data_IF_999717159287
#
_entry.id   IF_999717159287
#
_cell.length_a   1.000
_cell.length_b   1.000
_cell.length_c   1.000
_cell.angle_alpha   90.00
_cell.angle_beta   90.00
_cell.angle_gamma   90.00
#
_symmetry.space_group_name_H-M   'P 1'
#
loop_
_entity.id
_entity.type
_entity.pdbx_description
1 polymer ?
#
# COMPACT_ATOMS: atom_id res chain seq x y z
N UNK A 1 5.27 -17.98 28.66
CA UNK A 1 6.19 -16.91 28.66
C UNK A 1 5.66 -15.66 28.16
N UNK A 2 5.51 -15.56 26.75
CA UNK A 2 5.08 -13.95 26.26
C UNK A 2 3.46 -13.97 26.75
N UNK A 3 2.60 -15.01 27.21
CA UNK A 3 1.42 -14.77 27.08
C UNK A 3 0.99 -13.74 28.61
N UNK A 4 2.40 -14.16 29.65
CA UNK A 4 2.17 -13.55 31.43
C UNK A 4 2.62 -12.26 31.01
N UNK A 5 3.65 -12.05 30.30
CA UNK A 5 4.30 -10.71 29.53
C UNK A 5 3.34 -9.67 28.89
N UNK A 6 2.49 -10.45 28.55
CA UNK A 6 1.43 -9.61 27.19
C UNK A 6 0.65 -8.91 28.46
N UNK A 7 -0.31 -9.66 29.54
CA UNK A 7 -1.37 -9.45 30.79
C UNK A 7 -0.55 -8.75 31.47
N UNK A 8 0.55 -8.62 32.07
CA UNK A 8 1.81 -7.49 32.86
C UNK A 8 1.29 -6.07 31.74
N UNK A 9 2.20 -6.36 30.69
CA UNK A 9 2.10 -5.19 29.56
C UNK A 9 0.60 -4.04 29.62
N UNK A 10 -0.61 -4.96 29.33
CA UNK A 10 -1.85 -4.34 29.17
C UNK A 10 -2.18 -3.95 30.51
N UNK A 11 -1.94 -4.47 31.95
CA UNK A 11 -2.39 -3.58 32.78
C UNK A 11 -1.22 -2.65 33.12
N UNK A 12 -0.09 -2.48 32.95
CA UNK A 12 0.51 -1.46 33.25
C UNK A 12 0.37 -0.31 32.04
N UNK A 13 0.44 -0.75 30.59
CA UNK A 13 -0.01 0.44 29.73
C UNK A 13 -1.46 1.17 29.53
N UNK A 14 -2.01 0.45 30.27
CA UNK A 14 -3.91 0.78 30.07
C UNK A 14 -4.19 0.98 28.77
N UNK A 15 -3.76 -0.42 28.13
CA UNK A 15 -4.57 -0.61 26.80
C UNK A 15 -5.89 0.40 26.36
N UNK A 16 -5.66 1.32 25.44
CA UNK A 16 -6.90 2.09 25.23
C UNK A 16 -7.36 1.57 23.93
N UNK A 17 -8.85 1.59 23.00
CA UNK A 17 -8.74 1.00 21.62
C UNK A 17 -8.42 1.35 20.78
N UNK A 18 -7.76 2.77 20.86
CA UNK A 18 -7.09 3.82 19.41
C UNK A 18 -5.48 2.49 19.51
N UNK A 19 -4.91 2.22 20.32
CA UNK A 19 -3.29 1.50 20.82
C UNK A 19 -4.14 0.25 20.12
N UNK A 20 -5.02 -0.65 20.21
CA UNK A 20 -5.53 -2.35 19.51
C UNK A 20 -5.41 -1.48 18.10
N UNK A 21 -6.43 -0.45 17.22
CA UNK A 21 -6.69 -0.36 16.38
C UNK A 21 -4.93 -0.25 15.44
N UNK A 22 -3.96 0.56 16.31
CA UNK A 22 -2.19 0.65 16.27
C UNK A 22 -2.14 -0.33 15.70
N UNK A 23 -2.02 -1.56 16.03
CA UNK A 23 -1.36 -3.04 16.94
C UNK A 23 -1.82 -4.06 14.91
N UNK A 24 -3.81 -3.49 15.53
CA UNK A 24 -4.03 -4.29 13.89
C UNK A 24 -3.62 -3.56 12.58
N UNK A 25 -3.83 -2.40 12.79
CA UNK A 25 -3.11 -1.84 11.38
C UNK A 25 -1.69 -1.91 10.97
N UNK A 26 -0.47 -2.05 12.09
CA UNK A 26 0.07 -2.57 11.92
C UNK A 26 0.31 -4.12 11.56
N UNK A 27 -0.51 -4.89 12.32
CA UNK A 27 -0.78 -5.96 11.72
C UNK A 27 -1.40 -6.63 10.16
N UNK A 28 -1.31 -5.65 9.69
CA UNK A 28 -2.24 -5.66 7.92
C UNK A 28 -0.57 -5.07 7.53
N UNK A 29 -0.19 -4.10 7.59
CA UNK A 29 0.56 -3.20 6.84
C UNK A 29 1.88 -2.98 7.10
N UNK A 30 2.40 -3.93 8.02
CA UNK A 30 3.57 -4.93 8.80
C UNK A 30 4.86 -3.09 8.89
N UNK A 31 4.87 -2.51 8.04
CA UNK A 31 5.77 -1.14 8.22
C UNK A 31 4.70 0.04 8.33
N UNK A 32 4.60 1.13 9.12
CA UNK A 32 3.91 2.67 9.14
C UNK A 32 4.23 3.63 9.47
N UNK A 33 4.82 4.96 9.23
CA UNK A 33 5.62 6.03 9.79
C UNK A 33 4.27 6.51 11.06
N UNK A 34 4.83 7.03 11.71
CA UNK A 34 3.94 7.36 12.48
C UNK A 34 2.67 8.66 12.01
N UNK A 35 2.90 9.56 11.22
CA UNK A 35 2.03 10.05 10.46
C UNK A 35 0.99 9.14 9.42
N UNK A 36 1.27 7.80 8.85
CA UNK A 36 0.23 7.03 8.52
C UNK A 36 -0.56 6.33 9.81
N UNK A 37 0.26 6.13 10.82
CA UNK A 37 -0.58 5.85 11.15
C UNK A 37 -1.68 6.27 12.32
N UNK A 38 -1.36 7.81 12.14
CA UNK A 38 -2.36 8.58 12.61
C UNK A 38 -3.47 9.12 11.75
N UNK A 39 -3.06 9.17 10.84
CA UNK A 39 -4.19 9.01 9.26
C UNK A 39 -5.39 8.14 9.26
N UNK A 40 -4.31 6.96 10.11
CA UNK A 40 -5.36 5.50 9.64
C UNK A 40 -6.05 5.15 10.77
N UNK A 41 -5.85 5.91 11.74
CA UNK A 41 -5.75 5.23 13.30
C UNK A 41 -6.62 6.63 13.99
N UNK A 42 -6.20 7.70 14.02
CA UNK A 42 -6.97 8.53 14.15
C UNK A 42 -8.91 9.45 13.22
N UNK A 43 -9.93 9.22 14.05
CA UNK A 43 -10.57 9.14 13.06
C UNK A 43 -10.92 11.47 12.83
N UNK A 44 -10.52 11.74 14.08
CA UNK A 44 -10.05 13.27 13.98
C UNK A 44 -9.06 13.72 14.42
N UNK A 45 -8.38 14.31 12.78
CA UNK A 45 -6.70 14.42 13.00
C UNK A 45 -6.35 15.43 13.39
N UNK A 46 -7.66 16.85 13.51
CA UNK A 46 -7.53 18.19 14.24
C UNK A 46 -7.10 18.16 15.77
N UNK A 47 -7.99 17.21 16.35
CA UNK A 47 -8.38 16.70 17.58
C UNK A 47 -7.13 16.28 18.37
N UNK A 48 -6.55 15.15 17.27
CA UNK A 48 -5.21 14.46 18.05
C UNK A 48 -3.94 15.42 18.05
N UNK A 49 -3.67 16.16 19.56
CA UNK A 49 -2.46 16.77 19.07
C UNK A 49 -1.25 15.90 18.23
N UNK A 50 -0.43 15.67 17.62
CA UNK A 50 0.28 15.18 17.05
C UNK A 50 1.73 14.77 17.96
N UNK A 51 2.15 15.62 18.91
CA UNK A 51 3.33 14.96 20.40
C UNK A 51 2.50 14.39 21.26
N UNK A 52 1.36 14.44 21.41
CA UNK A 52 -0.01 13.25 22.49
C UNK A 52 0.28 12.03 21.68
N UNK A 53 0.32 12.06 20.67
CA UNK A 53 0.53 10.34 19.78
C UNK A 53 1.67 9.83 19.86
N UNK A 54 2.47 10.75 19.18
CA UNK A 54 3.86 10.45 19.48
C UNK A 54 4.54 9.67 20.47
N UNK A 55 3.86 10.48 21.65
CA UNK A 55 4.49 10.07 23.40
C UNK A 55 3.32 8.76 23.06
N UNK A 56 2.48 8.28 22.76
CA UNK A 56 1.44 7.49 23.09
C UNK A 56 2.15 5.76 22.29
N UNK A 57 2.82 6.41 21.05
CA UNK A 57 3.46 5.54 20.27
C UNK A 57 5.02 5.01 21.31
N UNK A 58 5.70 5.48 21.24
CA UNK A 58 6.30 5.77 21.93
C UNK A 58 6.78 4.89 23.24
N UNK A 59 5.43 4.99 24.65
CA UNK A 59 4.90 4.02 25.50
C UNK A 59 4.98 2.84 24.88
N UNK A 60 4.17 2.72 23.56
CA UNK A 60 3.82 1.64 23.14
C UNK A 60 5.10 0.51 23.26
N UNK A 61 6.27 1.03 22.06
CA UNK A 61 7.78 0.75 21.82
C UNK A 61 7.97 0.42 23.24
N UNK A 62 8.28 1.04 24.16
CA UNK A 62 9.17 0.92 25.45
C UNK A 62 8.24 0.12 26.18
N UNK A 63 7.14 -0.43 25.58
CA UNK A 63 6.11 -1.79 26.35
C UNK A 63 6.65 -3.20 25.96
N UNK A 64 7.25 -3.12 24.37
CA UNK A 64 7.42 -4.50 23.77
C UNK A 64 6.49 -4.74 22.87
N UNK A 65 5.36 -3.73 22.87
CA UNK A 65 3.92 -3.56 22.03
C UNK A 65 4.51 -3.16 20.11
N UNK A 66 5.07 -1.80 20.24
CA UNK A 66 6.24 -1.88 19.24
C UNK A 66 7.45 -1.83 18.88
N UNK A 67 7.88 -1.96 18.03
CA UNK A 67 9.42 -1.93 17.60
C UNK A 67 9.49 -0.31 17.02
N UNK A 68 10.00 -0.16 17.10
CA UNK A 68 10.68 1.27 15.99
C UNK A 68 12.10 1.85 15.62
N UNK A 69 12.13 2.23 14.67
CA UNK A 69 13.26 2.78 13.98
C UNK A 69 13.45 4.42 13.65
N UNK A 70 14.24 5.19 13.62
CA UNK A 70 14.33 6.73 12.84
C UNK A 70 14.83 6.56 11.69
N UNK A 71 13.55 6.58 10.44
CA UNK A 71 14.30 7.05 9.12
C UNK A 71 14.28 8.51 8.70
N UNK A 72 15.44 8.61 8.43
CA UNK A 72 16.14 9.88 7.55
C UNK A 72 15.31 10.87 7.36
N UNK A 73 15.11 12.01 7.47
CA UNK A 73 13.89 12.98 7.24
C UNK A 73 12.43 12.63 7.41
N UNK A 74 12.16 11.38 7.73
CA UNK A 74 10.80 10.91 7.60
C UNK A 74 10.18 10.98 8.90
N UNK A 75 11.60 10.32 9.77
CA UNK A 75 10.96 10.37 11.58
C UNK A 75 10.78 8.91 11.81
N UNK A 76 10.00 8.87 13.09
CA UNK A 76 9.91 6.94 13.46
C UNK A 76 9.01 6.69 12.13
N UNK A 77 9.37 5.35 12.05
CA UNK A 77 8.67 3.99 11.96
C UNK A 77 8.57 3.22 12.88
N UNK A 78 7.41 2.37 12.36
CA UNK A 78 6.89 1.17 13.91
C UNK A 78 6.50 0.50 12.70
N UNK A 79 6.54 -0.72 14.06
CA UNK A 79 6.18 -2.72 13.29
C UNK A 79 5.78 -3.15 15.02
N UNK A 80 5.11 -4.30 14.56
CA UNK A 80 4.70 -4.76 15.94
C UNK A 80 6.32 -5.23 16.17
N UNK A 81 6.14 -4.99 18.01
CA UNK A 81 7.19 -5.88 18.93
C UNK A 81 6.40 -7.18 19.09
N UNK A 82 7.46 -7.99 20.11
CA UNK A 82 6.85 -9.67 20.50
C UNK A 82 5.53 -9.88 20.71
N UNK A 83 5.76 -8.80 21.96
CA UNK A 83 4.05 -8.93 22.78
C UNK A 83 2.92 -8.27 21.67
N UNK A 84 3.29 -7.10 20.75
CA UNK A 84 2.05 -6.93 20.04
C UNK A 84 1.63 -7.77 19.31
N UNK A 85 2.65 -8.80 18.46
CA UNK A 85 2.45 -10.02 17.77
C UNK A 85 1.62 -11.04 18.70
N UNK A 86 1.41 -11.02 19.64
CA UNK A 86 1.04 -12.07 21.09
C UNK A 86 -0.57 -11.32 20.93
N UNK A 87 -0.55 -10.19 21.14
CA UNK A 87 -1.49 -9.58 21.62
C UNK A 87 -2.56 -9.42 19.72
N UNK A 88 -2.00 -9.49 19.23
CA UNK A 88 -2.79 -9.60 17.84
C UNK A 88 -3.32 -11.16 17.18
N UNK A 89 -2.34 -12.33 17.75
CA UNK A 89 -2.64 -13.48 17.38
C UNK A 89 -4.04 -14.01 18.24
N UNK A 90 -4.11 -13.36 20.03
CA UNK A 90 -5.12 -13.72 20.18
C UNK A 90 -6.16 -12.68 19.90
N UNK A 91 -6.29 -11.31 19.44
CA UNK A 91 -7.58 -10.89 18.71
C UNK A 91 -8.40 -11.58 17.55
N UNK A 92 -7.22 -11.37 16.96
CA UNK A 92 -7.35 -12.50 15.30
C UNK A 92 -7.44 -13.45 14.91
N UNK A 93 -6.95 -14.45 16.00
CA UNK A 93 -6.82 -16.10 16.13
C UNK A 93 -5.71 -16.72 15.16
N UNK A 94 -5.11 -15.45 14.74
CA UNK A 94 -3.86 -16.31 13.92
C UNK A 94 -2.57 -15.23 14.26
N UNK A 95 -1.19 -15.75 13.84
CA UNK A 95 0.02 -14.79 14.07
C UNK A 95 -0.13 -14.14 12.67
N UNK A 96 -0.06 -12.69 13.13
CA UNK A 96 0.34 -11.79 12.02
C UNK A 96 1.43 -12.57 11.19
N UNK A 97 1.88 -12.27 9.97
CA UNK A 97 2.83 -12.40 9.09
C UNK A 97 3.63 -11.46 9.19
N UNK A 98 4.54 -10.98 10.70
CA UNK A 98 5.14 -9.78 10.18
C UNK A 98 6.78 -10.61 9.71
N UNK A 99 6.51 -9.13 8.92
CA UNK A 99 8.65 -9.45 8.29
C UNK A 99 9.41 -8.65 9.42
N UNK A 100 10.46 -9.47 10.07
CA UNK A 100 11.15 -8.48 11.10
C UNK A 100 11.50 -7.06 10.02
N UNK A 101 11.72 -6.25 10.66
CA UNK A 101 12.22 -4.75 10.31
C UNK A 101 12.08 -3.53 9.35
N UNK A 102 12.77 -2.83 9.36
CA UNK A 102 12.43 -1.71 8.54
C UNK A 102 12.72 -2.18 6.55
N UNK A 103 11.52 -2.29 6.56
CA UNK A 103 12.09 -2.27 4.99
C UNK A 103 11.13 -1.04 3.54
N UNK A 104 12.72 -0.34 3.04
CA UNK A 104 12.22 0.75 2.31
C UNK A 104 11.10 0.51 1.22
N UNK A 105 10.44 -0.72 1.00
CA UNK A 105 9.82 -0.88 -0.08
C UNK A 105 8.19 -1.05 0.47
N UNK A 106 8.21 -1.64 2.17
CA UNK A 106 6.89 -1.59 2.90
C UNK A 106 6.60 0.08 2.74
N UNK A 107 7.25 0.77 2.73
CA UNK A 107 7.05 2.46 3.27
C UNK A 107 6.87 3.12 2.03
N UNK A 108 7.18 2.59 0.83
CA UNK A 108 7.03 3.18 -0.23
C UNK A 108 5.71 3.12 -0.87
N UNK A 109 5.11 1.50 -0.57
CA UNK A 109 3.76 1.08 -0.75
C UNK A 109 2.43 1.82 0.39
N UNK A 110 2.74 2.04 1.49
CA UNK A 110 2.34 2.42 2.34
C UNK A 110 2.11 4.29 2.38
N UNK A 111 3.17 4.75 1.59
CA UNK A 111 3.02 6.35 1.35
C UNK A 111 1.96 6.65 0.17
N UNK A 112 1.63 5.60 -0.72
CA UNK A 112 0.82 5.48 -1.74
C UNK A 112 -0.45 4.95 -1.29
N UNK A 113 -0.17 3.67 -0.52
CA UNK A 113 -1.60 3.88 -0.14
C UNK A 113 -2.41 4.44 0.47
N UNK A 114 -1.77 5.05 1.68
CA UNK A 114 -1.79 6.34 2.90
C UNK A 114 -2.53 7.37 1.99
N UNK A 115 -1.90 8.11 0.79
CA UNK A 115 -2.49 9.22 0.03
C UNK A 115 -3.61 8.68 -0.41
N UNK A 116 -4.05 7.26 -1.27
CA UNK A 116 -4.89 7.05 -2.15
C UNK A 116 -6.40 6.90 -0.90
N UNK A 117 -6.10 6.39 -0.10
CA UNK A 117 -7.50 5.96 1.13
C UNK A 117 -7.84 7.79 1.70
N UNK A 118 -6.84 8.77 1.94
CA UNK A 118 -6.91 10.01 1.93
C UNK A 118 -7.83 10.62 0.88
N UNK A 119 -7.03 10.65 -0.25
CA UNK A 119 -7.62 11.08 -1.49
C UNK A 119 -9.17 10.88 -1.49
N UNK A 120 -9.55 9.31 -1.65
CA UNK A 120 -11.02 8.80 -1.91
C UNK A 120 -11.79 9.04 -0.36
N UNK A 121 -11.20 9.16 1.08
CA UNK A 121 -12.27 9.77 1.96
C UNK A 121 -12.86 11.08 1.60
N UNK A 122 -11.49 12.15 0.94
CA UNK A 122 -12.14 13.79 0.66
C UNK A 122 -13.20 13.81 -0.26
N UNK A 123 -12.98 13.05 -1.29
CA UNK A 123 -13.85 12.97 -2.37
C UNK A 123 -15.35 12.22 -2.07
N UNK A 124 -15.55 11.35 -0.99
CA UNK A 124 -16.57 10.80 -0.81
C UNK A 124 -16.62 9.31 -1.35
N UNK A 125 -15.43 8.85 -1.86
CA UNK A 125 -15.48 7.74 -1.82
C UNK A 125 -14.46 6.34 -0.97
N UNK A 126 -14.42 5.30 -1.43
CA UNK A 126 -13.51 4.17 0.00
C UNK A 126 -12.29 3.72 -1.13
N UNK A 127 -11.16 3.53 -0.21
CA UNK A 127 -10.09 3.14 -1.01
C UNK A 127 -9.51 1.99 0.28
N UNK A 128 -9.87 0.47 -0.48
CA UNK A 128 -9.18 -0.76 0.51
C UNK A 128 -7.85 -1.18 -0.38
N UNK A 129 -7.43 -1.40 0.94
CA UNK A 129 -5.52 -2.22 0.57
C UNK A 129 -5.79 -3.69 0.91
N UNK A 130 -5.66 -4.29 0.22
CA UNK A 130 -5.13 -5.48 0.58
C UNK A 130 -3.48 -6.03 0.20
N UNK A 131 -2.85 -6.15 1.01
CA UNK A 131 -1.27 -6.19 1.59
C UNK A 131 -0.94 -8.11 0.75
N UNK A 132 -0.21 -8.51 0.11
CA UNK A 132 0.52 -9.98 0.19
C UNK A 132 -0.51 -10.77 0.23
N UNK A 133 -0.93 -11.23 -0.83
CA UNK A 133 -1.92 -12.29 -1.17
C UNK A 133 -0.94 -13.67 -1.65
N UNK A 134 -0.96 -14.19 -0.54
CA UNK A 134 -0.67 -15.36 -0.76
C UNK A 134 -1.24 -16.51 -1.53
N UNK A 135 -2.78 -16.14 -1.65
CA UNK A 135 -3.65 -16.85 -2.35
C UNK A 135 -4.12 -16.98 -3.12
N UNK A 136 -3.91 -15.83 -4.14
CA UNK A 136 -4.83 -15.15 -5.35
C UNK A 136 -3.85 -15.98 -6.47
N UNK A 137 -2.75 -16.30 -6.45
CA UNK A 137 -1.67 -16.10 -7.84
C UNK A 137 -1.86 -18.17 -8.06
N UNK A 138 -1.62 -18.58 -6.56
CA UNK A 138 -0.96 -20.18 -7.28
C UNK A 138 0.40 -20.06 -7.40
N UNK A 139 1.23 -19.05 -8.13
CA UNK A 139 1.83 -18.01 -8.87
C UNK A 139 3.32 -18.07 -8.73
N UNK A 140 4.42 -18.08 -9.14
CA UNK A 140 5.78 -17.62 -8.46
C UNK A 140 5.62 -15.90 -8.67
N UNK A 141 4.63 -15.46 -9.14
CA UNK A 141 4.48 -13.56 -8.99
C UNK A 141 3.66 -13.37 -8.25
N UNK A 142 3.56 -12.72 -7.45
CA UNK A 142 2.87 -11.88 -6.59
C UNK A 142 2.91 -10.28 -6.57
N UNK A 143 1.74 -9.35 -7.00
CA UNK A 143 1.45 -8.23 -6.67
C UNK A 143 2.16 -7.87 -5.05
N UNK A 144 2.62 -6.85 -4.53
CA UNK A 144 2.82 -6.10 -3.44
C UNK A 144 1.70 -6.10 -2.81
N UNK A 145 0.43 -5.59 -3.52
CA UNK A 145 -0.95 -5.80 -3.17
C UNK A 145 -1.70 -5.14 -4.41
N UNK A 146 -3.12 -5.05 -3.73
CA UNK A 146 -4.32 -4.98 -4.07
C UNK A 146 -4.31 -3.13 -4.04
N UNK A 147 -5.03 -2.06 -4.79
CA UNK A 147 -6.29 -1.43 -4.37
C UNK A 147 -7.21 -1.41 -4.69
N UNK A 148 -8.23 -1.34 -4.06
CA UNK A 148 -9.65 -1.67 -4.72
C UNK A 148 -10.65 -0.46 -4.12
N UNK A 149 -10.94 0.19 -5.41
CA UNK A 149 -11.22 1.94 -4.97
C UNK A 149 -12.83 2.32 -5.57
N UNK A 150 -13.76 2.57 -4.81
CA UNK A 150 -15.48 3.01 -5.20
C UNK A 150 -15.06 4.00 -5.06
N UNK A 151 -16.30 4.71 -5.78
CA UNK A 151 -16.43 6.42 -6.01
C UNK A 151 -17.59 5.94 -7.06
N UNK A 152 -18.22 6.87 -6.63
CA UNK A 152 -20.07 6.71 -7.69
C UNK A 152 -20.64 5.77 -8.07
N UNK A 153 -20.62 4.38 -7.39
CA UNK A 153 -21.42 3.09 -7.29
C UNK A 153 -20.16 2.26 -8.03
N UNK A 154 -19.30 3.17 -8.59
CA UNK A 154 -18.32 2.12 -9.38
C UNK A 154 -17.05 1.85 -8.76
N UNK A 155 -16.33 0.08 -8.76
CA UNK A 155 -15.62 -0.47 -8.10
C UNK A 155 -13.82 -0.30 -9.30
N UNK A 156 -13.05 -0.08 -9.05
CA UNK A 156 -11.92 -0.37 -10.09
C UNK A 156 -10.87 -0.71 -8.87
N UNK A 157 -10.31 -2.00 -9.28
CA UNK A 157 -9.03 -2.60 -9.02
C UNK A 157 -7.87 -2.50 -9.65
N UNK A 158 -6.87 -2.16 -8.76
CA UNK A 158 -5.28 -2.46 -9.53
C UNK A 158 -4.40 -3.13 -8.52
N UNK A 159 -3.66 -3.85 -9.24
CA UNK A 159 -2.60 -4.68 -8.58
C UNK A 159 -1.17 -3.35 -8.74
N UNK A 160 -0.81 -3.53 -7.17
CA UNK A 160 0.37 -2.92 -7.04
C UNK A 160 1.60 -3.06 -6.92
N UNK A 161 2.45 -2.99 -7.29
CA UNK A 161 3.86 -3.12 -7.48
C UNK A 161 4.95 -2.01 -7.31
N UNK A 162 6.12 -2.40 -6.33
CA UNK A 162 7.18 -1.66 -5.96
C UNK A 162 8.08 -1.30 -6.15
N UNK A 163 8.85 -1.00 -6.84
CA UNK A 163 10.65 -1.09 -7.47
C UNK A 163 11.43 0.18 -6.49
N UNK A 164 12.19 -0.82 -5.78
CA UNK A 164 13.13 0.33 -5.30
C UNK A 164 14.70 0.25 -5.70
N UNK A 165 14.84 0.05 -6.90
CA UNK A 165 15.77 -0.06 -7.45
C UNK A 165 16.67 -1.79 -7.83
N UNK A 166 16.25 -2.41 -6.92
CA UNK A 166 17.16 -3.10 -6.61
C UNK A 166 16.59 -4.63 -7.41
N UNK A 167 15.72 -4.60 -8.05
CA UNK A 167 14.89 -5.47 -9.37
C UNK A 167 15.53 -5.43 -10.24
N UNK A 168 16.62 -6.54 -11.69
CA UNK A 168 16.69 -6.43 -12.61
C UNK A 168 15.70 -5.73 -13.66
N UNK A 169 15.74 -5.41 -14.44
CA UNK A 169 14.83 -5.53 -15.79
C UNK A 169 13.99 -6.36 -15.88
N UNK A 170 14.65 -7.39 -16.26
CA UNK A 170 13.87 -8.74 -16.35
C UNK A 170 13.57 -9.66 -15.29
N UNK A 171 13.44 -8.96 -14.14
CA UNK A 171 12.80 -10.00 -12.77
C UNK A 171 11.55 -8.96 -12.87
N UNK A 172 11.14 -7.45 -13.16
CA UNK A 172 10.28 -7.04 -14.05
C UNK A 172 9.14 -7.62 -14.93
N UNK A 173 10.14 -7.74 -16.10
CA UNK A 173 9.11 -8.33 -17.20
C UNK A 173 8.71 -9.85 -17.05
N UNK A 174 9.29 -10.67 -15.91
CA UNK A 174 8.90 -11.80 -15.27
C UNK A 174 7.54 -11.82 -14.62
N UNK A 175 7.40 -10.86 -14.02
CA UNK A 175 6.11 -9.97 -13.08
C UNK A 175 5.18 -9.86 -14.16
N UNK A 176 5.31 -9.28 -15.45
CA UNK A 176 4.48 -9.32 -16.51
C UNK A 176 3.77 -10.62 -17.02
N UNK A 177 4.70 -11.44 -17.30
CA UNK A 177 4.39 -12.70 -17.65
C UNK A 177 4.11 -13.59 -16.67
N UNK A 178 3.96 -13.15 -15.91
CA UNK A 178 3.15 -13.98 -14.76
C UNK A 178 1.77 -13.49 -14.38
N UNK A 179 1.44 -12.33 -14.68
CA UNK A 179 0.38 -11.47 -15.09
C UNK A 179 -0.49 -12.13 -16.09
N UNK A 180 0.10 -12.36 -17.07
CA UNK A 180 -0.52 -12.72 -18.23
C UNK A 180 -1.00 -14.21 -18.20
N UNK A 181 -0.01 -15.29 -17.17
CA UNK A 181 -0.20 -16.53 -16.63
C UNK A 181 -1.58 -16.73 -15.82
N UNK A 182 -1.76 -15.84 -15.39
CA UNK A 182 -3.13 -15.71 -14.28
C UNK A 182 -4.08 -14.82 -15.29
N UNK A 183 -3.70 -14.08 -15.99
CA UNK A 183 -4.81 -13.36 -17.01
C UNK A 183 -5.41 -15.22 -17.50
N UNK A 184 -4.90 -15.95 -17.94
CA UNK A 184 -5.18 -16.83 -18.96
C UNK A 184 -5.73 -18.00 -18.44
N UNK A 185 -5.80 -18.23 -16.82
CA UNK A 185 -6.08 -19.23 -16.29
C UNK A 185 -7.64 -18.59 -15.93
N UNK A 186 -8.01 -17.67 -15.85
CA UNK A 186 -9.48 -16.72 -15.74
C UNK A 186 -9.73 -17.06 -14.19
N UNK A 187 -8.90 -17.06 -13.31
CA UNK A 187 -9.49 -17.13 -11.72
C UNK A 187 -9.34 -15.75 -11.00
N UNK A 188 -9.34 -14.49 -11.99
CA UNK A 188 -8.93 -13.29 -11.35
C UNK A 188 -10.48 -12.82 -11.52
N UNK A 189 -11.25 -13.75 -12.21
CA UNK A 189 -12.91 -12.98 -12.43
C UNK A 189 -13.77 -13.20 -11.28
N UNK A 190 -13.20 -14.62 -10.80
CA UNK A 190 -14.15 -14.62 -9.29
C UNK A 190 -13.54 -13.91 -7.72
N UNK A 191 -12.04 -14.10 -8.01
CA UNK A 191 -11.58 -12.86 -6.83
C UNK A 191 -11.94 -11.55 -7.22
N UNK A 192 -11.94 -10.45 -8.09
CA UNK A 192 -12.05 -9.12 -8.44
C UNK A 192 -13.72 -8.99 -8.22
N UNK A 193 -14.35 -10.04 -8.79
CA UNK A 193 -15.89 -10.03 -9.36
C UNK A 193 -16.10 -9.15 -10.38
N UNK A 194 -15.18 -9.24 -11.56
CA UNK A 194 -15.10 -8.34 -12.80
C UNK A 194 -14.82 -8.82 -13.78
N UNK A 195 -15.36 -8.22 -14.92
CA UNK A 195 -15.07 -8.89 -16.41
C UNK A 195 -13.59 -8.45 -16.83
N UNK A 196 -13.32 -7.03 -16.23
CA UNK A 196 -12.11 -6.37 -16.89
C UNK A 196 -10.59 -7.14 -15.36
N UNK A 197 -9.73 -7.12 -16.19
CA UNK A 197 -8.66 -7.45 -15.66
C UNK A 197 -8.07 -6.00 -15.31
N UNK A 198 -7.76 -6.29 -13.85
CA UNK A 198 -6.97 -4.95 -13.38
C UNK A 198 -5.56 -4.29 -13.85
N UNK A 199 -5.84 -3.33 -13.71
CA UNK A 199 -4.19 -2.52 -14.39
C UNK A 199 -3.47 -2.81 -13.55
N UNK A 200 -2.17 -2.66 -13.87
CA UNK A 200 -1.01 -2.38 -12.59
C UNK A 200 -0.25 -1.40 -12.37
N UNK A 201 -0.36 -0.34 -11.42
CA UNK A 201 0.70 0.28 -11.26
C UNK A 201 2.21 0.16 -10.34
N UNK A 202 2.93 0.51 -11.23
CA UNK A 202 4.26 0.56 -10.67
C UNK A 202 5.20 1.90 -10.00
N UNK A 203 5.32 1.79 -9.09
CA UNK A 203 5.84 2.87 -8.44
C UNK A 203 7.31 2.67 -8.22
N UNK A 204 8.00 3.11 -8.45
CA UNK A 204 9.72 3.22 -8.47
C UNK A 204 10.36 4.55 -7.78
N UNK A 205 11.18 4.22 -7.19
CA UNK A 205 12.08 5.00 -6.41
C UNK A 205 13.34 5.40 -6.82
N UNK A 206 13.91 4.60 -8.03
CA UNK A 206 15.01 4.68 -9.13
C UNK A 206 14.68 6.30 -9.78
N UNK A 207 14.29 7.04 -9.49
CA UNK A 207 13.49 8.45 -10.35
C UNK A 207 13.22 7.67 -12.15
N UNK A 208 13.30 9.45 -12.76
CA UNK A 208 12.60 9.18 -14.22
C UNK A 208 13.53 8.63 -14.70
N UNK A 209 15.26 7.91 -14.90
CA UNK A 209 16.00 7.64 -15.93
C UNK A 209 15.49 6.11 -15.18
N UNK A 210 15.40 5.15 -14.29
CA UNK A 210 14.49 4.07 -14.10
C UNK A 210 13.43 3.93 -14.80
N UNK A 211 12.08 5.02 -14.45
CA UNK A 211 10.92 4.74 -15.37
C UNK A 211 11.25 4.73 -16.33
N UNK A 212 11.90 5.47 -17.18
CA UNK A 212 11.98 4.94 -18.68
C UNK A 212 12.56 4.11 -19.14
N UNK A 213 13.88 3.34 -18.65
CA UNK A 213 14.03 2.27 -18.49
C UNK A 213 13.46 0.68 -18.40
N UNK A 214 12.40 1.18 -17.15
CA UNK A 214 11.02 -0.35 -17.41
C UNK A 214 10.06 0.02 -18.11
N UNK A 215 9.33 1.27 -18.46
CA UNK A 215 8.71 1.77 -19.53
C UNK A 215 8.69 0.76 -20.84
N UNK A 216 10.52 0.88 -21.64
CA UNK A 216 11.02 0.54 -22.51
C UNK A 216 10.70 -1.38 -22.33
N UNK A 217 11.34 -1.73 -21.53
CA UNK A 217 11.66 -2.93 -21.48
C UNK A 217 10.13 -3.89 -21.24
N UNK A 218 8.95 -3.19 -20.59
CA UNK A 218 7.61 -3.63 -20.63
C UNK A 218 7.11 -3.46 -21.79
N UNK A 219 7.20 -2.07 -22.92
CA UNK A 219 6.39 -1.99 -24.01
C UNK A 219 7.11 -2.85 -24.90
N UNK A 220 8.73 -3.31 -25.02
CA UNK A 220 9.63 -3.63 -25.61
C UNK A 220 8.52 -5.78 -25.78
N UNK A 221 7.63 -6.29 -24.55
CA UNK A 221 7.54 -7.49 -24.12
C UNK A 221 6.02 -8.01 -24.59
N UNK A 222 5.18 -6.24 -24.17
CA UNK A 222 3.13 -6.26 -24.41
C UNK A 222 3.09 -6.00 -25.59
N UNK A 223 4.00 -6.42 -26.63
CA UNK A 223 3.28 -6.47 -28.09
C UNK A 223 3.40 -8.23 -27.86
N UNK A 224 4.44 -8.76 -27.31
CA UNK A 224 4.15 -10.39 -27.25
C UNK A 224 3.26 -10.93 -26.82
N UNK A 225 2.23 -10.13 -25.82
CA UNK A 225 2.04 -10.74 -24.61
C UNK A 225 -0.04 -10.74 -25.00
N UNK A 226 -0.64 -12.02 -25.12
CA UNK A 226 -1.54 -12.04 -26.16
C UNK A 226 -2.84 -11.53 -25.05
N UNK A 227 -2.88 -10.23 -24.14
CA UNK A 227 -3.73 -10.26 -23.06
C UNK A 227 -3.19 -8.24 -22.82
N UNK A 228 -4.71 -7.99 -22.33
CA UNK A 228 -5.07 -6.37 -22.04
C UNK A 228 -4.52 -6.43 -21.08
N UNK A 229 -3.25 -6.36 -20.87
CA UNK A 229 -2.56 -6.47 -19.24
C UNK A 229 -1.87 -4.81 -19.51
N UNK A 230 -2.18 -3.81 -18.75
CA UNK A 230 -2.03 -2.47 -18.72
C UNK A 230 -1.42 -1.96 -17.56
N UNK A 231 -0.46 -1.27 -17.98
CA UNK A 231 0.70 -1.07 -16.82
C UNK A 231 0.87 0.79 -16.15
N UNK A 232 0.29 1.60 -15.44
CA UNK A 232 0.58 2.42 -14.92
C UNK A 232 1.95 3.07 -14.60
N UNK A 233 3.15 3.48 -14.57
CA UNK A 233 4.17 3.63 -14.07
C UNK A 233 4.23 5.23 -13.51
N UNK A 234 5.01 5.39 -12.01
CA UNK A 234 4.77 6.18 -11.78
C UNK A 234 6.34 6.51 -10.67
N UNK A 235 6.91 7.83 -10.29
CA UNK A 235 7.99 8.08 -9.58
C UNK A 235 8.04 8.06 -7.92
N UNK A 236 8.28 8.05 -6.75
CA UNK A 236 8.38 8.80 -5.83
C UNK A 236 8.63 10.05 -5.79
N UNK A 237 8.93 10.87 -6.46
CA UNK A 237 9.47 12.13 -6.93
C UNK A 237 7.90 12.83 -6.87
N UNK A 238 7.37 12.20 -8.54
CA UNK A 238 6.03 11.82 -8.60
C UNK A 238 4.72 12.11 -7.29
N UNK A 239 4.80 11.06 -6.94
CA UNK A 239 4.04 10.78 -5.46
C UNK A 239 4.40 11.84 -4.63
N UNK A 240 5.35 12.12 -4.50
CA UNK A 240 5.80 13.03 -3.37
C UNK A 240 5.16 14.35 -3.14
N UNK A 241 5.16 15.18 -4.79
CA UNK A 241 4.51 16.29 -5.38
C UNK A 241 3.09 16.51 -4.57
N UNK A 242 2.26 14.86 -5.04
CA UNK A 242 0.87 15.45 -4.46
C UNK A 242 0.46 14.47 -3.30
N UNK A 243 1.05 13.68 -2.50
CA UNK A 243 1.17 13.46 -1.47
C UNK A 243 1.80 13.90 -0.74
N UNK A 244 2.33 15.24 -0.46
CA UNK A 244 2.72 16.32 0.63
C UNK A 244 1.57 17.15 0.41
N UNK A 245 0.53 17.03 -0.10
CA UNK A 245 -0.71 18.48 -0.22
C UNK A 245 -1.05 17.76 1.41
N UNK A 246 -0.24 18.40 2.86
CA UNK A 246 -1.48 18.20 3.52
C UNK A 246 -2.90 18.83 4.12
N UNK A 247 -3.01 19.50 2.98
CA UNK A 247 -4.22 21.01 3.14
C UNK A 247 -5.13 20.52 1.95
N UNK A 248 -4.86 19.50 1.01
CA UNK A 248 -5.67 19.21 -0.33
C UNK A 248 -5.91 18.05 -0.01
N UNK A 249 -6.49 16.90 0.54
CA UNK A 249 -6.30 15.56 0.21
C UNK A 249 -7.15 15.28 -0.84
N UNK A 250 -7.89 16.11 -1.61
CA UNK A 250 -8.57 15.60 -3.15
C UNK A 250 -7.43 15.63 -4.10
N UNK A 251 -6.43 16.09 -4.13
CA UNK A 251 -5.13 16.03 -5.01
C UNK A 251 -4.52 15.12 -4.84
N UNK A 252 -4.85 13.71 -4.33
CA UNK A 252 -4.00 12.48 -4.19
C UNK A 252 -3.67 11.84 -5.27
N UNK A 253 -3.07 10.72 -5.41
CA UNK A 253 -2.03 9.97 -6.78
C UNK A 253 -3.16 9.28 -7.40
N UNK A 254 -4.15 9.36 -6.90
CA UNK A 254 -5.49 8.87 -8.12
C UNK A 254 -5.72 9.36 -9.35
N UNK A 255 -5.97 11.00 -8.65
CA UNK A 255 -6.34 12.08 -9.66
C UNK A 255 -5.70 12.93 -10.39
N UNK A 256 -4.50 12.89 -9.66
CA UNK A 256 -3.29 13.94 -10.17
C UNK A 256 -2.68 12.93 -11.82
N UNK A 257 -2.40 13.72 -12.63
CA UNK A 257 -1.89 13.42 -13.92
C UNK A 257 -0.07 12.97 -13.75
N UNK A 258 0.32 11.98 -12.87
CA UNK A 258 1.49 11.66 -12.43
C UNK A 258 2.04 10.27 -12.99
N UNK A 259 0.74 9.83 -13.89
CA UNK A 259 1.34 8.24 -14.46
C UNK A 259 1.30 8.19 -15.73
N UNK A 260 2.65 7.28 -15.97
CA UNK A 260 3.13 7.46 -17.45
C UNK A 260 2.24 5.93 -18.27
N UNK A 261 1.25 5.82 -18.84
CA UNK A 261 0.49 4.48 -19.21
C UNK A 261 2.07 3.79 -20.13
N UNK A 262 2.03 2.55 -20.40
CA UNK A 262 2.78 1.74 -21.52
C UNK A 262 2.62 2.21 -22.95
N UNK A 263 1.81 3.11 -23.17
CA UNK A 263 1.16 3.41 -24.75
C UNK A 263 1.28 4.51 -24.67
N UNK A 264 1.28 5.49 -23.78
CA UNK A 264 0.93 7.01 -23.64
C UNK A 264 2.54 7.68 -23.31
N UNK A 265 2.41 9.32 -24.11
CA UNK A 265 3.79 9.94 -24.05
C UNK A 265 3.21 10.77 -23.14
N UNK A 266 2.12 11.36 -22.78
CA UNK A 266 1.54 12.26 -21.61
C UNK A 266 1.49 11.37 -20.19
N UNK A 267 1.29 12.52 -19.60
CA UNK A 267 1.35 11.82 -17.82
C UNK A 267 -0.19 12.47 -17.91
N UNK A 268 -0.97 11.17 -17.56
CA UNK A 268 -2.33 10.93 -17.22
C UNK A 268 -2.91 10.53 -15.43
N UNK A 269 -3.87 11.30 -15.51
CA UNK A 269 -4.63 10.53 -13.97
C UNK A 269 -4.93 9.29 -13.79
N UNK A 270 -5.37 8.02 -13.04
CA UNK A 270 -6.27 7.17 -13.10
C UNK A 270 -7.60 7.68 -13.40
N UNK A 271 -8.39 7.09 -14.37
CA UNK A 271 -9.68 6.54 -14.56
C UNK A 271 -10.74 5.64 -13.15
N UNK A 272 -10.99 6.40 -12.75
CA UNK A 272 -12.09 6.42 -11.08
C UNK A 272 -13.45 5.99 -11.68
N UNK A 273 -13.43 5.41 -12.67
CA UNK A 273 -15.18 4.56 -12.93
C UNK A 273 -16.43 6.49 -13.75
N UNK A 274 -15.04 6.44 -14.78
CA UNK A 274 -16.35 7.24 -16.26
C UNK A 274 -15.93 6.09 -16.84
N UNK A 275 -16.92 5.14 -17.28
CA UNK A 275 -17.01 4.49 -18.29
C UNK A 275 -17.80 5.40 -19.21
N UNK A 276 -16.93 6.39 -20.36
CA UNK A 276 -16.93 6.55 -21.27
C UNK A 276 -18.18 6.28 -22.04
N UNK A 277 -19.29 6.86 -21.98
CA UNK A 277 -20.13 6.82 -22.10
C UNK A 277 -20.30 6.70 -23.99
N UNK A 278 -19.60 6.02 -24.89
CA UNK A 278 -19.77 5.46 -25.86
C UNK A 278 -21.13 5.66 -26.47
N UNK A 279 -21.51 6.61 -27.02
CA UNK A 279 -22.94 6.85 -27.08
C UNK A 279 -22.86 6.34 -28.76
#
# INVERSE_FOLDING_TARGET
>A
KLIRQLAEVVERVKLQRRDGDVLLTLAKYNVLLADHLRVLCCADLQAASADNYLKRLAKLAEAGLLERSYFERRGYCYWLGEVGKVWVAQMVGRAPVARAGLQVHNLLLADFMVAAMREMQAVGGEAMWEAEWEQIYGAKTRPDGVLKVRLNGYETNWLVEADTGKETLAQVVRKLQGQETYYKRGEWRDWFGSDYYPSTLLITSGGEGRLLHLKRALESKIESVEVPVNWALTTTARLAKVTNIANRPELGPLQQEIWSWLDDTELSSLNLGSQDEES
#
